data_IF_274240302163
#
_entry.id   IF_274240302163
#
_cell.length_a   1.000
_cell.length_b   1.000
_cell.length_c   1.000
_cell.angle_alpha   90.00
_cell.angle_beta   90.00
_cell.angle_gamma   90.00
#
_symmetry.space_group_name_H-M   'P 1'
#
loop_
_entity.id
_entity.type
_entity.pdbx_description
1 polymer ?
#
# COMPACT_ATOMS: atom_id res chain seq x y z
N UNK A 1 1.93 16.51 8.57
CA UNK A 1 3.11 16.02 8.00
C UNK A 1 2.94 15.57 6.79
N UNK A 2 3.77 15.59 5.77
CA UNK A 2 3.70 15.37 4.37
C UNK A 2 4.43 14.06 3.90
N UNK A 3 3.90 12.84 3.33
CA UNK A 3 4.57 11.64 2.84
C UNK A 3 4.60 11.51 1.20
N UNK A 4 5.97 11.13 0.93
CA UNK A 4 5.80 10.69 -0.45
C UNK A 4 6.03 9.91 -0.68
N UNK A 5 5.02 8.91 -1.87
CA UNK A 5 5.28 7.27 -1.81
C UNK A 5 5.78 6.97 -3.43
N UNK A 6 7.05 6.73 -3.77
CA UNK A 6 6.92 6.09 -5.07
C UNK A 6 7.25 4.73 -4.87
N UNK A 7 6.28 4.36 -6.03
CA UNK A 7 5.87 2.68 -6.09
C UNK A 7 6.73 2.11 -6.76
N UNK A 8 7.87 2.26 -6.99
CA UNK A 8 8.86 2.18 -8.05
C UNK A 8 10.27 1.68 -6.97
N UNK A 9 10.32 2.28 -5.44
CA UNK A 9 11.07 1.93 -4.66
C UNK A 9 10.50 0.84 -4.10
N UNK A 10 9.14 0.22 -3.92
CA UNK A 10 8.50 -0.28 -2.60
C UNK A 10 9.22 -1.98 -3.32
N UNK A 11 9.73 -3.00 -2.70
CA UNK A 11 10.32 -3.76 -2.76
C UNK A 11 8.65 -5.04 -2.64
N UNK A 12 8.79 -6.32 -3.61
CA UNK A 12 8.14 -7.61 -2.97
C UNK A 12 8.34 -8.15 -1.58
N UNK A 13 9.03 -8.01 -1.03
CA UNK A 13 9.52 -8.74 0.49
C UNK A 13 9.02 -7.33 1.66
N UNK A 14 8.22 -6.69 1.05
CA UNK A 14 6.80 -5.51 2.16
C UNK A 14 8.43 -5.51 3.43
N UNK A 15 9.32 -4.53 3.39
CA UNK A 15 10.07 -4.35 4.63
C UNK A 15 9.62 -3.36 5.67
N UNK A 16 8.58 -2.17 4.87
CA UNK A 16 8.68 -1.42 5.92
C UNK A 16 7.05 -1.83 6.58
N UNK A 17 6.14 -2.49 5.96
CA UNK A 17 5.20 -3.25 7.16
C UNK A 17 5.92 -4.09 8.29
N UNK A 18 7.08 -4.62 7.95
CA UNK A 18 7.48 -5.86 9.04
C UNK A 18 8.06 -4.59 10.02
N UNK A 19 8.91 -3.73 8.91
CA UNK A 19 9.19 -2.22 10.34
C UNK A 19 8.84 -1.71 11.29
N UNK A 20 7.61 -0.86 10.38
CA UNK A 20 6.49 -0.37 11.48
C UNK A 20 5.79 -1.05 12.23
N UNK A 21 5.54 -2.56 12.16
CA UNK A 21 5.09 -3.01 12.76
C UNK A 21 5.60 -3.57 14.42
N UNK A 22 7.29 -3.54 14.11
CA UNK A 22 8.49 -4.19 14.87
C UNK A 22 8.30 -2.87 15.93
N UNK A 23 8.53 -1.58 15.25
CA UNK A 23 8.88 -0.18 15.61
C UNK A 23 7.23 0.28 16.99
N UNK A 24 6.04 -0.62 16.44
CA UNK A 24 5.06 0.02 17.00
C UNK A 24 4.09 -1.05 17.77
N UNK A 25 5.40 -1.94 18.46
CA UNK A 25 4.77 -3.30 18.88
C UNK A 25 3.96 -3.90 18.68
N UNK A 26 3.09 -3.80 17.79
CA UNK A 26 1.65 -4.48 17.37
C UNK A 26 1.67 -5.82 17.13
N UNK A 27 0.31 -6.39 17.57
CA UNK A 27 0.40 -7.82 18.39
C UNK A 27 -0.45 -8.55 16.77
N UNK A 28 -0.63 -9.33 16.87
CA UNK A 28 -0.83 -10.20 15.72
C UNK A 28 -2.45 -9.45 15.23
N UNK A 29 -2.21 -9.28 13.81
CA UNK A 29 -3.64 -8.80 12.74
C UNK A 29 -3.46 -7.16 12.69
N UNK A 30 -3.15 -6.02 13.37
CA UNK A 30 -3.28 -4.77 13.05
C UNK A 30 -2.25 -4.43 11.75
N UNK A 31 -2.22 -3.83 10.90
CA UNK A 31 -1.38 -3.23 10.32
C UNK A 31 -1.67 -2.05 9.72
N UNK A 32 -0.86 -1.00 10.89
CA UNK A 32 -0.65 0.27 10.37
C UNK A 32 -0.32 1.24 9.26
N UNK A 33 0.48 0.09 8.29
CA UNK A 33 1.23 0.19 6.99
C UNK A 33 0.88 -1.43 6.27
N UNK A 34 0.36 -1.22 4.97
CA UNK A 34 0.28 -1.99 4.17
C UNK A 34 0.93 -1.89 2.49
N UNK A 35 1.67 -3.08 2.42
CA UNK A 35 1.26 -3.37 0.88
C UNK A 35 1.09 -4.04 -0.24
N UNK A 36 0.01 -3.38 -0.83
CA UNK A 36 0.16 -3.88 -1.89
C UNK A 36 0.67 -4.01 -2.78
N UNK A 37 0.43 -5.54 -3.83
CA UNK A 37 0.93 -5.47 -5.16
C UNK A 37 -0.34 -5.82 -5.89
N UNK A 38 0.12 -4.72 -7.09
CA UNK A 38 -0.98 -4.67 -8.17
C UNK A 38 0.23 -5.17 -9.19
N UNK A 39 -0.68 -5.97 -10.15
CA UNK A 39 -0.11 -6.46 -11.50
C UNK A 39 -1.79 -6.64 -11.92
N UNK A 40 -0.92 -6.47 -13.89
CA UNK A 40 -2.25 -6.69 -14.85
C UNK A 40 -1.05 -6.79 -15.94
N UNK A 41 -1.99 -6.68 -17.17
CA UNK A 41 -1.70 -6.68 -18.29
C UNK A 41 -2.12 -8.50 -19.10
N UNK A 42 -1.67 -8.52 -20.28
CA UNK A 42 -2.78 -9.72 -20.83
C UNK A 42 -1.31 -10.10 -21.86
N UNK A 43 -1.31 -11.35 -22.46
CA UNK A 43 -0.91 -12.49 -23.59
C UNK A 43 -1.52 -12.31 -25.03
N UNK A 44 -1.14 -11.29 -26.23
CA UNK A 44 -1.58 -11.68 -27.33
C UNK A 44 -0.94 -12.50 -28.50
N UNK A 45 -1.72 -13.37 -28.78
CA UNK A 45 -0.62 -13.89 -30.24
C UNK A 45 -0.77 -13.33 -30.93
N UNK A 46 0.54 -13.24 -32.07
CA UNK A 46 0.28 -12.43 -33.14
C UNK A 46 1.55 -13.87 -34.16
N UNK A 47 0.72 -14.23 -34.90
CA UNK A 47 0.79 -15.33 -36.08
C UNK A 47 1.90 -16.30 -35.09
N UNK A 48 2.65 -16.89 -35.13
CA UNK A 48 3.72 -17.87 -34.47
C UNK A 48 4.20 -16.69 -32.97
N UNK A 49 4.45 -15.74 -32.75
CA UNK A 49 4.90 -15.06 -31.25
C UNK A 49 3.75 -14.67 -31.04
N UNK A 50 4.10 -14.29 -29.42
CA UNK A 50 3.49 -14.35 -28.42
C UNK A 50 4.16 -12.84 -28.07
N UNK A 51 3.33 -11.38 -27.93
CA UNK A 51 3.54 -10.16 -27.35
C UNK A 51 2.58 -10.06 -25.83
N UNK A 52 3.10 -9.16 -24.89
CA UNK A 52 2.56 -8.90 -23.93
C UNK A 52 2.59 -7.76 -23.35
N UNK A 53 1.55 -6.48 -22.72
CA UNK A 53 1.85 -5.59 -21.72
C UNK A 53 2.18 -5.87 -20.62
N UNK A 54 1.97 -7.38 -19.69
CA UNK A 54 2.33 -7.10 -18.43
C UNK A 54 3.12 -6.29 -18.04
N UNK A 55 2.38 -5.79 -16.25
CA UNK A 55 3.32 -5.04 -15.42
C UNK A 55 3.01 -5.42 -14.09
N UNK A 56 3.97 -5.14 -13.05
CA UNK A 56 3.42 -5.50 -11.69
C UNK A 56 4.54 -3.83 -10.67
N UNK A 57 3.61 -3.49 -9.76
CA UNK A 57 4.09 -2.79 -9.13
C UNK A 57 3.34 -2.72 -7.47
N UNK A 58 4.38 -1.89 -6.34
CA UNK A 58 3.86 -2.36 -5.18
C UNK A 58 3.76 -0.95 -4.75
N UNK A 59 2.57 -0.81 -4.04
CA UNK A 59 2.00 0.52 -3.21
C UNK A 59 2.13 0.30 -1.87
N UNK A 60 2.84 0.96 -1.35
CA UNK A 60 2.97 0.92 0.35
C UNK A 60 2.06 2.38 1.05
N UNK A 61 0.72 1.96 1.53
CA UNK A 61 0.10 2.71 2.24
C UNK A 61 0.03 2.65 3.76
N UNK A 62 -0.59 3.91 4.11
CA UNK A 62 -0.93 3.84 6.17
C UNK A 62 -2.17 4.74 6.14
N UNK A 63 -2.25 5.46 7.37
CA UNK A 63 -3.07 6.67 7.54
C UNK A 63 -2.16 7.38 7.08
N UNK A 64 -3.30 8.28 6.24
CA UNK A 64 -2.38 9.90 5.93
C UNK A 64 -2.39 10.60 6.21
N UNK A 65 -2.96 11.04 7.82
CA UNK A 65 -2.84 12.03 8.52
C UNK A 65 -3.37 13.44 7.61
N UNK A 66 -4.53 13.33 6.67
CA UNK A 66 -5.44 14.29 6.21
C UNK A 66 -5.58 15.37 7.15
N UNK A 67 -5.68 16.67 6.45
CA UNK A 67 -5.91 18.15 7.10
C UNK A 67 -7.72 18.07 7.51
N UNK A 68 -8.17 17.17 6.53
CA UNK A 68 -9.57 17.18 6.69
C UNK A 68 -9.62 15.32 7.01
N UNK A 69 -9.81 14.65 8.57
CA UNK A 69 -8.96 13.28 8.79
C UNK A 69 -11.14 13.17 8.75
N UNK A 70 -11.72 12.40 7.81
CA UNK A 70 -13.13 11.80 7.92
C UNK A 70 -13.01 11.05 8.98
N UNK A 71 -12.08 10.42 9.30
CA UNK A 71 -12.24 9.16 10.42
C UNK A 71 -12.47 10.00 11.46
N UNK A 72 -12.36 11.20 11.82
CA UNK A 72 -12.54 11.90 13.20
C UNK A 72 -13.89 12.28 13.36
N UNK A 73 -14.03 12.62 12.28
CA UNK A 73 -15.66 13.50 12.21
C UNK A 73 -16.57 12.42 11.90
N UNK A 74 -16.61 10.87 11.43
CA UNK A 74 -17.18 10.39 11.66
C UNK A 74 -17.49 9.35 12.72
N UNK A 75 -16.55 9.40 13.81
CA UNK A 75 -16.32 8.38 15.02
C UNK A 75 -17.69 8.78 15.97
N UNK A 76 -18.39 7.81 16.09
CA UNK A 76 -19.42 7.69 16.71
C UNK A 76 -19.47 8.21 18.64
N UNK A 77 -17.85 8.05 19.15
CA UNK A 77 -18.05 8.06 20.43
C UNK A 77 -17.16 9.62 20.49
N UNK A 78 -17.09 10.37 19.75
CA UNK A 78 -15.86 11.29 19.86
C UNK A 78 -14.39 10.65 19.44
N UNK A 79 -13.96 11.26 18.24
CA UNK A 79 -12.68 10.56 17.70
C UNK A 79 -11.87 11.71 18.26
N UNK A 80 -10.48 11.18 18.69
CA UNK A 80 -9.64 12.10 19.33
C UNK A 80 -8.53 12.19 18.11
N UNK A 81 -7.98 13.07 17.24
CA UNK A 81 -7.10 13.28 16.39
C UNK A 81 -5.61 12.74 16.80
#
# INVERSE_FOLDING_TARGET
MAFMLTPRAVQAVKPCQVSCKDNKDLDVGPKLRRVYEYGGGSWVKEGESWHHDTFTYYLSIACNHCDEPVCVSGCPTGGDA
#
